data_IF_548324471983
#
_entry.id   IF_548324471983
#
_cell.length_a   1.000
_cell.length_b   1.000
_cell.length_c   1.000
_cell.angle_alpha   90.00
_cell.angle_beta   90.00
_cell.angle_gamma   90.00
#
_symmetry.space_group_name_H-M   'P 1'
#
loop_
_entity.id
_entity.type
_entity.pdbx_description
1 polymer ?
#
# COMPACT_ATOMS: atom_id res chain seq x y z
N UNK A 1 16.68 6.66 12.06
CA UNK A 1 15.75 5.46 11.43
C UNK A 1 16.11 4.32 12.44
N UNK A 2 16.97 3.82 12.42
CA UNK A 2 17.42 3.05 13.76
C UNK A 2 17.38 3.39 14.58
N UNK A 3 18.47 4.14 15.47
CA UNK A 3 17.94 4.49 16.68
C UNK A 3 16.63 5.20 17.41
N UNK A 4 15.89 4.83 16.30
CA UNK A 4 13.91 5.21 17.01
C UNK A 4 13.44 3.67 16.55
N UNK A 5 14.31 2.75 16.50
CA UNK A 5 13.52 1.31 16.41
C UNK A 5 12.93 0.78 14.53
N UNK A 6 13.38 1.37 13.91
CA UNK A 6 13.19 0.91 12.40
C UNK A 6 13.94 0.20 12.00
N UNK A 7 13.58 -0.59 11.22
CA UNK A 7 14.62 -1.70 9.99
C UNK A 7 14.84 -1.30 9.18
N UNK A 8 15.79 -1.29 8.17
CA UNK A 8 15.73 -0.73 6.59
C UNK A 8 15.24 -2.38 5.97
N UNK A 9 14.57 -1.94 5.24
CA UNK A 9 14.38 -3.12 3.85
C UNK A 9 14.08 -3.00 2.46
N UNK A 10 14.82 -3.63 1.74
CA UNK A 10 14.80 -3.61 0.61
C UNK A 10 13.20 -4.06 -0.10
N UNK A 11 12.45 -2.62 -0.99
CA UNK A 11 10.84 -3.13 -1.88
C UNK A 11 11.55 -2.93 -2.91
N UNK A 12 9.53 -3.38 -3.22
CA UNK A 12 9.91 -3.61 -4.77
C UNK A 12 9.76 -2.40 -6.14
N UNK A 13 10.48 -1.18 -5.02
CA UNK A 13 11.20 -0.08 -5.65
C UNK A 13 12.81 -0.07 -5.74
N UNK A 14 13.21 -0.29 -7.00
CA UNK A 14 14.67 -0.29 -6.59
C UNK A 14 15.40 1.05 -6.59
N UNK A 15 14.35 2.07 -6.76
CA UNK A 15 15.28 3.27 -5.90
C UNK A 15 14.60 3.72 -4.81
N UNK A 16 13.52 2.95 -3.81
CA UNK A 16 12.75 3.13 -3.06
C UNK A 16 13.61 2.76 -1.64
N UNK A 17 13.28 3.34 -0.56
CA UNK A 17 13.46 2.82 0.39
C UNK A 17 12.80 2.63 1.72
N UNK A 18 12.49 1.33 2.29
CA UNK A 18 11.77 1.58 3.19
C UNK A 18 11.66 0.88 4.89
N UNK A 19 11.56 1.93 5.84
CA UNK A 19 11.54 1.72 7.00
C UNK A 19 10.58 1.49 7.25
N UNK A 20 10.60 0.12 8.54
CA UNK A 20 9.89 -0.57 9.06
C UNK A 20 9.91 -0.56 10.62
N UNK A 21 8.79 -0.31 11.44
CA UNK A 21 8.71 -0.37 12.92
C UNK A 21 8.08 -1.20 13.58
N UNK A 22 8.96 -2.70 13.81
CA UNK A 22 7.74 -3.96 14.49
C UNK A 22 7.32 -3.68 15.75
N UNK A 23 6.34 -4.32 16.26
CA UNK A 23 5.54 -3.89 17.71
C UNK A 23 5.90 -5.26 18.09
N UNK A 24 6.10 -5.74 19.55
CA UNK A 24 6.42 -6.72 20.51
C UNK A 24 6.08 -8.18 19.82
N UNK A 25 4.95 -8.32 19.11
CA UNK A 25 5.12 -9.87 18.24
C UNK A 25 4.90 -9.80 16.21
N UNK A 26 6.16 -9.08 16.58
CA UNK A 26 6.47 -8.69 15.01
C UNK A 26 5.45 -8.34 13.96
N UNK A 27 4.34 -8.04 14.79
CA UNK A 27 3.34 -7.24 13.49
C UNK A 27 4.05 -5.78 13.09
N UNK A 28 3.69 -5.43 12.00
CA UNK A 28 3.87 -3.83 11.10
C UNK A 28 3.03 -2.65 11.95
N UNK A 29 3.96 -2.08 12.70
CA UNK A 29 3.07 -0.80 13.10
C UNK A 29 3.25 0.21 12.30
N UNK A 30 4.44 0.22 11.89
CA UNK A 30 4.51 1.62 10.77
C UNK A 30 5.43 1.47 9.76
N UNK A 31 5.13 2.10 8.60
CA UNK A 31 6.16 1.50 7.26
C UNK A 31 6.36 2.83 6.39
N UNK A 32 7.83 3.77 6.54
CA UNK A 32 7.73 4.75 5.92
C UNK A 32 8.57 4.55 4.57
N UNK A 33 7.65 4.97 3.29
CA UNK A 33 8.15 5.00 2.34
C UNK A 33 9.36 5.93 1.82
N UNK A 34 10.13 6.17 1.56
CA UNK A 34 11.53 6.74 1.39
C UNK A 34 11.75 6.76 -0.13
N UNK A 35 11.38 7.43 -1.10
CA UNK A 35 11.00 7.59 -2.51
C UNK A 35 12.04 8.92 -3.09
N UNK A 36 12.43 8.99 -4.09
CA UNK A 36 12.84 10.03 -4.98
C UNK A 36 11.82 10.63 -5.63
N UNK A 37 11.67 12.03 -5.68
CA UNK A 37 10.60 12.73 -5.92
C UNK A 37 9.75 12.70 -7.51
N UNK A 38 10.52 12.07 -8.58
CA UNK A 38 10.65 11.68 -9.68
C UNK A 38 9.96 10.36 -10.02
N UNK A 39 9.91 9.37 -9.32
CA UNK A 39 9.72 8.22 -8.97
C UNK A 39 8.23 8.12 -9.23
N UNK A 40 7.50 7.01 -10.12
CA UNK A 40 6.55 6.52 -10.50
C UNK A 40 5.78 6.34 -9.03
N UNK A 41 6.30 5.79 -8.56
CA UNK A 41 5.64 5.01 -7.05
C UNK A 41 5.10 6.59 -6.14
N UNK A 42 5.96 7.76 -6.28
CA UNK A 42 5.36 8.62 -5.56
C UNK A 42 3.92 9.15 -6.36
N UNK A 43 3.66 9.46 -7.62
CA UNK A 43 2.81 9.66 -8.12
C UNK A 43 1.39 8.54 -7.85
N UNK A 44 1.52 7.18 -8.14
CA UNK A 44 1.18 5.84 -7.82
C UNK A 44 0.54 6.24 -6.57
N UNK A 45 1.15 6.15 -5.30
CA UNK A 45 0.86 6.14 -4.07
C UNK A 45 0.01 7.61 -3.94
N UNK A 46 -0.03 8.94 -4.72
CA UNK A 46 -0.71 9.78 -4.25
C UNK A 46 -2.26 9.76 -4.78
N UNK A 47 -2.37 9.40 -6.26
CA UNK A 47 -3.54 9.66 -6.69
C UNK A 47 -4.50 8.38 -6.21
N UNK A 48 -3.68 7.53 -5.92
CA UNK A 48 -4.62 5.79 -5.22
C UNK A 48 -5.43 6.73 -4.35
N UNK A 49 -4.71 7.15 -3.48
CA UNK A 49 -5.04 7.85 -1.95
C UNK A 49 -6.14 9.21 -1.85
N UNK A 50 -5.97 9.97 -3.00
CA UNK A 50 -6.63 10.97 -3.28
C UNK A 50 -7.96 10.49 -4.24
N UNK A 51 -8.04 9.35 -5.33
CA UNK A 51 -9.26 8.60 -5.39
C UNK A 51 -10.19 7.97 -4.80
N UNK A 52 -9.67 7.08 -3.70
CA UNK A 52 -10.11 6.90 -2.74
C UNK A 52 -10.72 7.69 -1.69
N UNK A 53 -10.20 8.87 -1.65
CA UNK A 53 -11.05 9.94 -0.77
C UNK A 53 -11.66 10.47 -1.23
N UNK A 54 -11.86 10.81 -2.48
CA UNK A 54 -13.27 11.42 -3.56
C UNK A 54 -14.08 9.88 -4.03
N UNK A 55 -13.91 8.93 -3.83
CA UNK A 55 -14.98 8.18 -4.37
C UNK A 55 -15.40 6.57 -3.59
N UNK A 56 -16.05 7.11 -2.20
CA UNK A 56 -16.17 6.62 -1.00
C UNK A 56 -16.85 4.75 -1.21
N UNK A 57 -17.29 4.41 -2.33
CA UNK A 57 -17.84 3.48 -2.54
C UNK A 57 -16.85 2.35 -2.88
N UNK A 58 -15.60 3.05 -3.67
CA UNK A 58 -14.77 2.36 -3.82
C UNK A 58 -13.56 1.85 -2.66
N UNK A 59 -13.34 2.51 -2.13
CA UNK A 59 -12.68 2.27 -0.22
C UNK A 59 -13.86 1.69 0.59
N UNK A 60 -15.26 1.50 0.46
CA UNK A 60 -15.80 0.12 0.92
C UNK A 60 -15.30 -0.91 0.00
N UNK A 61 -15.70 -1.11 -1.11
CA UNK A 61 -15.04 -2.45 -1.50
C UNK A 61 -13.52 -2.54 -1.21
N UNK A 62 -12.65 -1.32 -0.94
CA UNK A 62 -11.51 -2.30 -0.65
C UNK A 62 -11.29 -2.50 0.68
N UNK A 63 -12.39 -2.03 1.04
CA UNK A 63 -11.98 -2.40 2.76
C UNK A 63 -12.57 -3.86 2.75
N UNK A 64 -13.61 -4.35 2.35
CA UNK A 64 -14.19 -4.88 2.50
C UNK A 64 -12.98 -6.72 1.97
N UNK A 65 -12.54 -5.92 0.67
CA UNK A 65 -11.58 -6.89 0.79
C UNK A 65 -10.36 -7.22 1.34
N UNK A 66 -10.00 -6.46 1.98
CA UNK A 66 -9.02 -6.33 3.18
C UNK A 66 -9.31 -7.49 4.30
N UNK A 67 -10.71 -6.96 4.66
CA UNK A 67 -11.64 -8.08 5.98
C UNK A 67 -11.16 -9.52 5.18
N UNK A 68 -11.91 -9.51 4.36
CA UNK A 68 -11.98 -10.98 3.51
C UNK A 68 -10.83 -11.88 3.33
N UNK A 69 -9.66 -10.94 2.98
CA UNK A 69 -8.29 -11.46 2.84
C UNK A 69 -7.94 -11.99 3.80
N UNK A 70 -7.87 -10.99 5.61
CA UNK A 70 -7.58 -11.68 7.08
C UNK A 70 -8.18 -12.95 7.42
N UNK A 71 -9.37 -13.37 6.86
CA UNK A 71 -10.31 -14.26 7.19
C UNK A 71 -9.94 -15.34 5.97
N UNK A 72 -9.59 -15.87 4.98
CA UNK A 72 -9.10 -16.22 3.93
C UNK A 72 -7.18 -16.82 4.22
N UNK A 73 -6.46 -15.59 5.04
CA UNK A 73 -4.89 -15.66 5.17
C UNK A 73 -4.52 -15.44 6.67
N UNK A 74 -5.18 -15.68 7.04
CA UNK A 74 -5.01 -15.00 9.04
C UNK A 74 -3.29 -15.05 9.03
N UNK A 75 -2.55 -16.19 9.27
CA UNK A 75 -1.02 -16.43 9.29
C UNK A 75 -0.34 -16.23 7.84
N UNK A 76 -0.45 -15.87 6.80
CA UNK A 76 0.08 -16.03 5.49
C UNK A 76 -0.14 -14.27 5.32
N UNK A 77 0.85 -13.25 5.45
CA UNK A 77 1.08 -12.59 4.80
C UNK A 77 1.05 -11.95 3.40
N UNK A 78 1.83 -13.13 3.00
CA UNK A 78 2.36 -12.97 1.15
C UNK A 78 1.33 -13.69 0.69
N UNK A 79 0.47 -14.38 0.90
CA UNK A 79 -0.99 -14.55 -0.03
C UNK A 79 -1.86 -13.52 0.35
N UNK A 80 -2.07 -12.70 1.88
CA UNK A 80 -3.25 -11.31 2.11
C UNK A 80 -2.57 -10.46 0.68
N UNK A 81 -1.39 -10.49 0.67
CA UNK A 81 -0.86 -9.19 -0.14
C UNK A 81 -1.37 -10.09 -1.75
N UNK A 82 -1.26 -10.57 -1.95
CA UNK A 82 -0.86 -11.28 -3.46
C UNK A 82 -2.55 -11.34 -3.83
N UNK A 83 -3.58 -11.80 -2.78
CA UNK A 83 -5.02 -11.75 -3.12
C UNK A 83 -5.34 -10.43 -3.90
N UNK A 84 -4.74 -9.62 -2.90
CA UNK A 84 -5.23 -8.08 -3.17
C UNK A 84 -4.97 -7.11 -4.48
N UNK A 85 -3.46 -7.70 -4.94
CA UNK A 85 -3.11 -7.50 -6.22
C UNK A 85 -3.40 -7.00 -7.70
N UNK A 86 -4.40 -7.79 -7.94
CA UNK A 86 -5.32 -7.49 -9.02
C UNK A 86 -6.25 -6.61 -8.80
N UNK A 87 -7.06 -6.49 -7.39
CA UNK A 87 -7.64 -5.62 -6.98
C UNK A 87 -7.18 -4.49 -7.46
N UNK A 88 -5.98 -4.00 -6.91
CA UNK A 88 -5.19 -3.07 -6.62
C UNK A 88 -4.32 -2.38 -8.10
N UNK A 89 -4.27 -3.60 -8.81
CA UNK A 89 -3.72 -2.88 -10.16
C UNK A 89 -5.43 -2.16 -11.45
N UNK A 90 -6.48 -3.05 -11.25
CA UNK A 90 -7.90 -1.86 -11.50
C UNK A 90 -7.41 -0.46 -11.21
N UNK A 91 -7.72 -0.35 -9.94
CA UNK A 91 -7.87 0.60 -8.85
C UNK A 91 -6.83 1.73 -9.30
N UNK A 92 -5.88 1.36 -9.60
CA UNK A 92 -4.51 1.99 -10.13
C UNK A 92 -5.11 2.79 -11.52
N UNK A 93 -5.66 1.93 -12.58
CA UNK A 93 -6.14 2.42 -13.29
C UNK A 93 -6.99 3.35 -14.02
N UNK A 94 -8.15 2.85 -12.61
CA UNK A 94 -9.50 4.04 -12.72
C UNK A 94 -8.93 5.11 -11.78
N UNK A 95 -7.94 5.08 -10.97
CA UNK A 95 -7.59 6.33 -10.22
C UNK A 95 -6.68 7.09 -11.51
N UNK A 96 -5.74 6.72 -11.83
CA UNK A 96 -5.20 7.22 -13.24
C UNK A 96 -5.96 7.94 -13.89
N UNK A 97 -7.45 7.32 -14.79
CA UNK A 97 -8.22 7.79 -15.54
C UNK A 97 -9.06 9.01 -14.83
N UNK A 98 -9.58 9.02 -13.55
CA UNK A 98 -10.05 9.98 -12.64
C UNK A 98 -9.37 11.22 -12.89
N UNK A 99 -7.94 10.80 -12.29
CA UNK A 99 -6.83 12.29 -12.00
C UNK A 99 -6.95 12.41 -13.48
N UNK A 100 -6.99 12.34 -14.38
CA UNK A 100 -6.81 12.67 -15.95
C UNK A 100 -7.83 13.78 -16.53
N UNK A 101 -9.12 13.52 -15.75
CA UNK A 101 -10.51 13.64 -16.10
C UNK A 101 -10.72 15.13 -14.95
N UNK A 102 -9.96 15.19 -14.28
CA UNK A 102 -9.70 16.71 -12.92
C UNK A 102 -9.37 17.80 -14.03
#
# INVERSE_FOLDING_TARGET
MIKYGYEWRCYTDPDGLVFIRLGPDGEKLENIHVCDESSEKVHQFIVIRNYLRANPDKAKEYSELKRQNIILYPNDYPAYRNAKAPFLKKLEQEASVWERGK
#
